data_IF_037511957663
#
_entry.id   IF_037511957663
#
_cell.length_a   1.000
_cell.length_b   1.000
_cell.length_c   1.000
_cell.angle_alpha   90.00
_cell.angle_beta   90.00
_cell.angle_gamma   90.00
#
_symmetry.space_group_name_H-M   'P 1'
#
loop_
_entity.id
_entity.type
_entity.pdbx_description
1 polymer ?
#
# COMPACT_ATOMS: atom_id res chain seq x y z
N UNK A 1 35.29 60.90 49.33
CA UNK A 1 35.69 61.09 49.68
C UNK A 1 36.90 61.29 51.39
N UNK A 2 36.37 60.92 52.33
CA UNK A 2 36.62 60.71 53.20
C UNK A 2 37.44 59.51 53.70
N UNK A 3 36.74 58.14 53.22
CA UNK A 3 37.75 57.19 53.23
C UNK A 3 39.34 57.08 52.19
N UNK A 4 39.15 58.16 51.07
CA UNK A 4 40.54 58.27 50.76
C UNK A 4 41.19 59.46 52.03
N UNK A 5 40.92 60.41 51.89
CA UNK A 5 41.42 61.21 53.72
C UNK A 5 41.73 60.36 54.22
N UNK A 6 40.86 60.12 55.00
CA UNK A 6 41.67 58.53 55.95
C UNK A 6 42.99 57.28 55.75
N UNK A 7 42.72 57.58 54.77
CA UNK A 7 43.87 56.55 54.48
C UNK A 7 45.39 57.26 54.34
N UNK A 8 45.31 58.69 54.36
CA UNK A 8 46.63 59.21 53.87
C UNK A 8 46.79 60.09 55.64
N UNK A 9 45.95 59.66 56.39
CA UNK A 9 45.91 60.43 58.33
C UNK A 9 46.68 59.83 59.08
N UNK A 10 47.06 58.16 58.53
CA UNK A 10 48.02 57.54 59.58
C UNK A 10 49.35 57.48 59.60
N UNK A 11 49.84 57.94 58.73
CA UNK A 11 51.33 57.49 58.15
C UNK A 11 52.46 58.88 57.99
N UNK A 12 53.38 58.66 59.40
CA UNK A 12 54.31 59.74 59.34
C UNK A 12 54.81 60.64 58.35
N UNK A 13 54.50 61.96 58.22
CA UNK A 13 55.33 62.50 57.17
C UNK A 13 56.67 62.78 56.56
N UNK A 14 57.35 62.00 55.40
CA UNK A 14 58.49 62.05 55.17
C UNK A 14 58.95 63.28 54.34
N UNK A 15 59.74 63.66 54.46
CA UNK A 15 59.63 65.40 53.84
C UNK A 15 60.04 65.37 52.39
N UNK A 16 60.16 64.20 51.37
CA UNK A 16 60.78 64.57 50.61
C UNK A 16 60.26 63.65 48.82
N UNK A 17 59.22 62.94 48.94
CA UNK A 17 58.54 61.60 48.18
C UNK A 17 57.04 62.55 48.02
N UNK A 18 56.26 62.50 47.08
CA UNK A 18 55.17 62.21 46.92
C UNK A 18 54.29 60.70 47.01
N UNK A 19 53.79 60.70 48.06
CA UNK A 19 52.89 59.50 48.51
C UNK A 19 52.18 59.33 48.38
N UNK A 20 51.85 57.93 47.65
CA UNK A 20 50.47 57.58 47.33
C UNK A 20 50.39 55.99 47.44
N UNK A 21 48.88 55.53 47.22
CA UNK A 21 48.58 54.77 47.80
C UNK A 21 47.30 54.56 47.01
N UNK A 22 47.17 52.83 46.43
CA UNK A 22 45.95 52.56 45.41
C UNK A 22 45.52 51.63 46.22
N UNK A 23 43.93 52.05 46.19
CA UNK A 23 42.92 51.67 46.10
C UNK A 23 42.70 50.48 45.09
N UNK A 24 41.56 49.35 45.44
CA UNK A 24 41.19 48.35 44.71
C UNK A 24 39.38 48.49 44.93
N UNK A 25 38.76 48.89 44.12
CA UNK A 25 37.31 48.73 43.60
C UNK A 25 37.09 47.32 42.61
N UNK A 26 35.96 46.73 42.89
CA UNK A 26 35.23 45.79 42.13
C UNK A 26 34.04 46.28 41.91
N UNK A 27 33.63 45.57 40.37
CA UNK A 27 32.16 45.77 39.59
C UNK A 27 32.27 44.43 39.80
N UNK A 28 30.64 44.07 39.78
CA UNK A 28 30.11 42.58 40.05
C UNK A 28 29.36 42.63 38.98
N UNK A 29 28.79 41.78 38.10
CA UNK A 29 27.76 41.35 37.47
C UNK A 29 26.87 40.62 38.49
N UNK A 30 25.44 40.46 38.76
CA UNK A 30 24.94 39.63 39.32
C UNK A 30 23.07 39.00 38.79
N UNK A 31 23.11 38.66 38.89
CA UNK A 31 21.08 38.08 38.26
C UNK A 31 21.69 36.92 37.45
N UNK A 32 20.49 36.68 37.18
CA UNK A 32 20.29 35.51 36.07
C UNK A 32 18.99 35.80 35.16
N UNK A 33 19.19 35.59 34.06
CA UNK A 33 17.57 36.15 32.94
C UNK A 33 17.60 34.89 32.20
N UNK A 34 16.59 34.65 31.56
CA UNK A 34 16.26 33.56 31.23
C UNK A 34 16.58 33.36 29.56
N UNK A 35 17.54 32.57 29.51
CA UNK A 35 17.88 32.84 28.02
C UNK A 35 19.97 33.50 27.96
N UNK A 36 19.84 34.32 28.67
CA UNK A 36 20.70 35.06 29.15
C UNK A 36 22.13 34.59 29.33
N UNK A 37 23.11 33.95 28.72
CA UNK A 37 24.61 33.95 29.62
C UNK A 37 25.16 35.42 30.01
N UNK A 38 25.61 35.39 31.18
CA UNK A 38 26.10 36.49 31.88
C UNK A 38 27.77 36.27 31.49
N UNK A 39 27.97 37.55 31.69
CA UNK A 39 29.58 37.93 31.15
C UNK A 39 30.76 36.63 31.75
N UNK A 40 31.68 36.02 31.52
CA UNK A 40 32.33 34.87 31.73
C UNK A 40 33.36 35.59 32.52
N UNK A 41 33.75 36.95 33.00
CA UNK A 41 34.22 37.59 34.10
C UNK A 41 33.61 38.38 34.59
N UNK A 42 32.44 37.85 35.72
CA UNK A 42 31.45 38.64 36.52
C UNK A 42 32.30 39.19 37.35
N UNK A 43 33.08 39.72 37.79
CA UNK A 43 34.16 40.61 38.62
C UNK A 43 34.68 41.51 37.49
N UNK A 44 35.13 42.74 37.71
CA UNK A 44 36.11 43.62 37.04
C UNK A 44 36.21 44.63 38.23
N UNK A 45 37.78 44.42 37.88
CA UNK A 45 38.27 45.15 38.83
C UNK A 45 39.30 46.65 38.28
N UNK A 46 38.85 47.90 39.29
CA UNK A 46 39.64 48.87 38.84
C UNK A 46 40.98 49.09 40.24
N UNK A 47 41.55 49.52 39.73
CA UNK A 47 42.78 49.91 40.80
C UNK A 47 43.12 51.63 40.50
N UNK A 48 43.06 52.00 41.26
CA UNK A 48 43.56 53.72 41.15
C UNK A 48 44.68 54.12 42.27
N UNK A 49 44.79 54.33 41.48
CA UNK A 49 46.50 55.50 42.41
C UNK A 49 46.02 56.71 42.41
N UNK A 50 45.61 56.74 44.03
CA UNK A 50 45.88 58.80 44.75
C UNK A 50 47.57 59.03 44.65
N UNK A 51 47.90 59.88 44.28
CA UNK A 51 49.33 60.45 44.79
C UNK A 51 48.76 61.71 45.48
N UNK A 52 49.53 62.09 46.87
CA UNK A 52 49.46 63.49 47.37
C UNK A 52 50.65 64.28 47.03
N UNK A 53 50.83 64.83 46.20
CA UNK A 53 52.04 65.61 45.63
C UNK A 53 52.64 66.71 46.16
N UNK A 54 52.61 66.87 47.72
CA UNK A 54 52.90 67.48 48.92
C UNK A 54 52.35 69.45 48.67
N UNK A 55 51.77 69.35 47.98
CA UNK A 55 51.56 70.97 47.94
C UNK A 55 50.10 71.25 48.36
N UNK A 56 49.55 70.30 48.92
CA UNK A 56 47.93 70.34 49.15
C UNK A 56 47.01 69.57 48.23
N UNK A 57 47.76 69.28 46.73
CA UNK A 57 46.71 68.20 45.95
C UNK A 57 46.77 67.03 45.54
N UNK A 58 45.82 66.89 45.36
CA UNK A 58 46.01 65.08 45.15
C UNK A 58 45.89 64.64 43.63
N UNK A 59 46.84 63.70 43.19
CA UNK A 59 46.75 63.34 41.81
C UNK A 59 46.16 61.88 42.01
N UNK A 60 44.70 61.62 40.71
CA UNK A 60 44.00 60.50 40.83
C UNK A 60 44.49 59.86 39.30
N UNK A 61 45.46 58.73 39.40
CA UNK A 61 45.71 58.02 37.91
C UNK A 61 44.86 56.57 38.44
N UNK A 62 44.27 56.10 37.24
CA UNK A 62 43.24 54.81 36.81
C UNK A 62 45.07 54.15 36.43
N UNK A 63 45.37 52.96 37.33
CA UNK A 63 46.24 52.16 36.72
C UNK A 63 45.90 51.33 35.33
N UNK A 64 47.33 51.62 34.73
CA UNK A 64 47.24 51.28 33.41
C UNK A 64 46.58 49.94 33.05
N UNK A 65 47.14 48.34 34.17
CA UNK A 65 46.52 47.39 34.29
C UNK A 65 44.80 46.93 35.03
N UNK A 66 44.68 48.25 35.02
CA UNK A 66 43.41 48.49 35.61
C UNK A 66 41.93 48.66 34.46
N UNK A 67 42.48 49.05 33.46
CA UNK A 67 42.38 49.50 32.90
C UNK A 67 41.95 50.28 31.81
N UNK A 68 42.36 49.62 31.53
CA UNK A 68 41.24 49.88 29.95
C UNK A 68 39.86 50.15 30.42
N UNK A 69 39.05 50.96 30.71
CA UNK A 69 38.30 52.00 30.68
C UNK A 69 37.15 50.90 30.12
N UNK A 70 36.99 49.77 29.86
CA UNK A 70 35.75 49.53 29.75
C UNK A 70 35.10 48.01 30.59
N UNK A 71 34.39 48.48 31.62
CA UNK A 71 33.82 47.80 32.13
C UNK A 71 32.64 47.58 31.32
N UNK A 72 32.57 46.96 30.40
CA UNK A 72 32.21 46.43 29.45
C UNK A 72 31.38 44.78 30.06
N UNK A 73 30.04 44.73 30.48
CA UNK A 73 29.60 43.32 30.88
C UNK A 73 29.11 42.92 28.91
N UNK A 74 29.51 41.72 28.22
CA UNK A 74 28.88 41.41 27.39
C UNK A 74 28.59 39.89 27.87
N UNK A 75 26.96 40.50 27.86
CA UNK A 75 26.03 39.06 28.08
C UNK A 75 25.38 38.27 26.42
N UNK A 76 25.79 37.33 26.22
CA UNK A 76 24.65 36.81 24.85
C UNK A 76 23.76 36.24 25.34
N UNK A 77 22.72 36.69 24.64
CA UNK A 77 21.02 36.27 24.38
C UNK A 77 21.24 34.56 23.71
N UNK A 78 20.59 33.66 23.91
CA UNK A 78 20.40 32.50 23.09
C UNK A 78 19.49 31.76 23.06
N UNK A 79 18.71 31.48 22.10
CA UNK A 79 17.04 30.24 22.38
C UNK A 79 17.65 28.86 22.19
N UNK A 80 16.89 27.90 22.92
CA UNK A 80 17.09 26.49 22.87
C UNK A 80 16.60 25.62 22.06
N UNK A 81 16.95 24.72 21.16
CA UNK A 81 15.95 23.83 20.39
C UNK A 81 14.85 23.68 21.24
N UNK A 82 13.74 23.34 20.00
CA UNK A 82 12.65 23.22 20.57
C UNK A 82 12.43 22.03 19.54
N UNK A 83 11.57 21.07 19.81
CA UNK A 83 11.19 19.42 19.39
C UNK A 83 9.63 20.06 19.01
N UNK A 84 9.09 20.11 17.76
CA UNK A 84 7.51 20.19 17.54
C UNK A 84 7.11 19.12 16.29
N UNK A 85 6.07 17.96 16.75
CA UNK A 85 5.03 17.08 15.65
C UNK A 85 4.29 18.25 15.01
N UNK A 86 4.27 17.92 13.92
CA UNK A 86 3.38 18.40 12.78
C UNK A 86 1.97 18.07 12.90
N UNK A 87 1.73 16.87 13.29
CA UNK A 87 0.55 16.02 13.56
C UNK A 87 0.55 15.63 15.68
N UNK A 88 -0.81 16.06 16.09
CA UNK A 88 -1.37 16.14 17.16
C UNK A 88 -1.42 16.99 17.84
N UNK A 89 -1.10 16.94 19.52
CA UNK A 89 -1.72 18.56 20.10
C UNK A 89 -0.82 19.84 19.41
N UNK A 90 -1.98 20.63 18.82
CA UNK A 90 -1.42 22.09 18.54
C UNK A 90 -0.80 21.68 17.20
N UNK A 91 -0.69 20.80 16.78
CA UNK A 91 -0.34 20.39 15.14
C UNK A 91 -2.33 20.34 14.31
N UNK A 92 -1.49 19.56 13.15
CA UNK A 92 -2.68 18.92 12.52
C UNK A 92 -3.04 17.47 12.56
N UNK A 93 -4.13 17.13 11.91
CA UNK A 93 -4.54 15.87 11.71
C UNK A 93 -4.80 14.79 10.43
N UNK A 94 -4.07 13.83 10.07
CA UNK A 94 -3.88 13.39 9.22
C UNK A 94 -4.96 12.13 8.87
N UNK A 95 -5.87 12.03 8.41
CA UNK A 95 -6.53 10.52 8.22
C UNK A 95 -6.23 9.69 6.96
N UNK A 96 -5.81 8.59 7.19
CA UNK A 96 -6.25 7.95 5.50
C UNK A 96 -7.08 7.02 5.26
N UNK A 97 -7.94 7.30 3.88
CA UNK A 97 -8.48 6.18 3.74
C UNK A 97 -8.59 5.32 2.55
N UNK A 98 -8.99 4.45 2.21
CA UNK A 98 -9.22 3.23 1.33
C UNK A 98 -10.75 2.33 1.12
N UNK A 99 -11.10 3.08 -0.27
CA UNK A 99 -12.48 2.49 -0.69
C UNK A 99 -11.96 1.28 -1.50
N UNK A 100 -13.04 -0.16 -1.26
CA UNK A 100 -12.99 -1.03 -2.06
C UNK A 100 -11.91 -2.54 -1.47
N UNK A 101 -11.37 -2.34 -0.12
CA UNK A 101 -10.62 -3.07 0.52
C UNK A 101 -10.28 -2.75 1.89
N UNK A 102 -10.33 -3.03 2.80
CA UNK A 102 -9.95 -2.86 4.38
C UNK A 102 -8.39 -2.34 4.43
N UNK A 103 -8.46 -1.36 4.97
CA UNK A 103 -7.00 -0.52 4.87
C UNK A 103 -6.13 -1.33 5.63
N UNK A 104 -4.58 -1.70 5.45
CA UNK A 104 -3.56 -2.17 6.29
C UNK A 104 -2.83 -1.38 6.75
N UNK A 105 -2.22 -1.56 8.27
CA UNK A 105 -0.68 -0.73 8.64
C UNK A 105 0.30 -0.53 8.05
N UNK A 106 0.57 0.83 8.06
CA UNK A 106 2.27 0.92 7.80
C UNK A 106 1.98 0.58 5.91
N UNK A 107 0.81 0.76 5.21
CA UNK A 107 0.39 0.45 3.53
C UNK A 107 1.24 2.01 2.80
N UNK A 108 0.44 2.81 3.47
CA UNK A 108 0.85 3.97 3.02
C UNK A 108 1.69 5.32 3.50
N UNK A 109 2.49 5.72 2.68
CA UNK A 109 3.80 7.01 3.08
C UNK A 109 3.23 8.21 2.75
N UNK A 110 3.80 9.05 3.32
CA UNK A 110 3.32 10.33 3.65
C UNK A 110 4.47 11.13 3.62
N UNK A 111 5.29 11.84 3.00
CA UNK A 111 6.14 13.06 2.73
C UNK A 111 5.83 14.67 3.23
N UNK A 112 6.75 15.21 4.14
CA UNK A 112 6.43 16.13 4.41
C UNK A 112 7.63 16.91 4.02
N UNK A 113 7.77 17.80 2.72
CA UNK A 113 9.22 18.34 1.89
C UNK A 113 9.43 19.43 2.67
N UNK A 114 10.01 20.40 2.60
CA UNK A 114 10.82 20.75 3.10
C UNK A 114 11.00 22.56 1.96
N UNK A 115 10.74 23.51 1.93
CA UNK A 115 10.59 24.06 0.70
C UNK A 115 11.60 25.33 1.32
N UNK A 116 12.74 25.39 0.38
CA UNK A 116 13.46 26.76 0.70
C UNK A 116 14.73 26.80 0.01
N UNK A 117 15.52 27.64 -0.25
CA UNK A 117 17.31 27.30 -0.28
C UNK A 117 17.95 25.88 0.11
N UNK A 118 18.09 25.55 -0.65
CA UNK A 118 19.34 24.16 -0.19
C UNK A 118 18.74 22.67 -0.31
N UNK A 119 19.68 21.92 0.05
CA UNK A 119 18.79 20.44 0.34
C UNK A 119 17.65 20.36 0.72
N UNK A 120 16.16 19.94 0.56
CA UNK A 120 15.16 19.66 1.03
C UNK A 120 15.63 18.67 2.16
N UNK A 121 15.01 18.87 3.70
CA UNK A 121 14.42 17.73 4.33
C UNK A 121 13.40 17.33 4.19
N UNK A 122 13.70 15.97 3.70
CA UNK A 122 12.06 15.02 3.94
C UNK A 122 12.24 13.99 5.15
N UNK A 123 10.71 14.60 6.10
CA UNK A 123 10.45 13.55 7.08
C UNK A 123 9.09 12.74 6.37
N UNK A 124 8.84 11.75 7.15
CA UNK A 124 8.00 10.56 6.25
C UNK A 124 7.79 10.22 7.79
N UNK A 125 5.90 9.95 7.21
CA UNK A 125 5.05 8.63 8.18
C UNK A 125 4.61 7.93 7.58
N UNK A 126 3.84 7.08 7.78
CA UNK A 126 2.71 5.83 7.64
C UNK A 126 1.28 5.77 7.99
N UNK A 127 0.62 5.25 7.91
CA UNK A 127 -0.86 5.20 8.26
C UNK A 127 -0.79 3.70 9.25
N UNK A 128 -1.45 4.09 10.37
CA UNK A 128 -1.52 2.76 11.02
C UNK A 128 -2.89 1.87 10.65
N UNK A 129 -3.47 1.40 11.71
CA UNK A 129 -4.62 0.16 10.77
C UNK A 129 -5.73 0.99 10.91
N UNK A 130 -6.03 2.34 11.37
CA UNK A 130 -7.40 3.10 11.81
C UNK A 130 -7.29 4.31 10.63
N UNK A 131 -6.15 4.36 9.89
CA UNK A 131 -5.73 5.27 8.70
C UNK A 131 -5.12 6.66 9.54
N UNK A 132 -5.07 6.58 10.65
CA UNK A 132 -4.30 7.79 11.15
C UNK A 132 -2.85 8.25 10.91
N UNK A 133 -2.31 9.29 10.87
CA UNK A 133 -0.47 9.48 10.14
C UNK A 133 -0.41 9.90 10.96
N UNK A 134 1.12 9.95 12.19
CA UNK A 134 1.18 10.56 12.88
C UNK A 134 3.72 11.20 12.66
N UNK A 135 3.53 12.27 12.34
CA UNK A 135 4.76 12.28 12.01
C UNK A 135 5.69 12.76 13.21
N UNK A 136 7.49 12.63 13.05
CA UNK A 136 7.95 12.28 14.03
C UNK A 136 8.20 13.71 14.29
N UNK A 137 8.78 14.41 15.44
CA UNK A 137 9.22 15.44 15.70
C UNK A 137 10.15 16.44 14.61
N UNK A 138 9.90 17.57 14.51
CA UNK A 138 11.14 18.46 13.73
C UNK A 138 11.92 19.30 14.85
N UNK A 139 12.83 19.66 14.56
CA UNK A 139 13.63 20.17 16.00
C UNK A 139 14.33 21.57 15.05
N UNK A 140 13.82 22.91 15.69
CA UNK A 140 13.87 24.01 15.16
C UNK A 140 14.91 24.68 15.82
N UNK A 141 15.75 25.45 15.60
CA UNK A 141 16.78 26.26 16.54
C UNK A 141 16.67 27.71 16.51
N UNK A 142 15.94 28.33 15.11
CA UNK A 142 15.57 29.73 15.75
C UNK A 142 14.36 29.72 14.89
N UNK A 143 13.76 31.31 15.33
CA UNK A 143 12.42 31.81 14.68
C UNK A 143 12.46 32.24 13.42
N UNK A 144 11.52 31.94 13.17
CA UNK A 144 11.22 32.29 11.34
C UNK A 144 10.16 31.06 10.97
N UNK A 145 9.74 31.23 9.99
CA UNK A 145 8.24 31.14 9.34
C UNK A 145 9.50 29.67 8.16
N UNK A 146 8.56 28.15 8.33
CA UNK A 146 9.22 27.39 7.85
C UNK A 146 8.64 26.28 6.85
N UNK A 147 8.30 26.43 5.93
CA UNK A 147 7.45 25.65 5.01
C UNK A 147 7.86 24.47 3.96
N UNK A 148 6.56 23.66 4.17
CA UNK A 148 6.60 21.96 3.58
C UNK A 148 6.20 22.22 2.96
N UNK A 149 5.89 21.10 2.25
CA UNK A 149 4.65 20.37 0.92
C UNK A 149 4.80 18.72 1.94
N UNK A 150 3.54 18.55 1.88
CA UNK A 150 2.91 17.26 2.17
C UNK A 150 1.86 16.95 1.05
N UNK A 151 2.27 15.30 0.71
CA UNK A 151 1.81 14.29 0.10
C UNK A 151 1.86 13.04 0.22
N UNK A 152 1.12 12.33 -0.07
CA UNK A 152 1.02 10.92 -0.12
C UNK A 152 2.17 10.67 -1.13
N UNK A 153 2.71 9.45 -0.92
CA UNK A 153 3.68 9.00 -1.41
C UNK A 153 3.41 7.70 -3.00
N UNK A 154 3.41 7.82 -4.03
CA UNK A 154 3.12 6.53 -4.68
C UNK A 154 3.83 5.57 -4.63
N UNK A 155 3.15 4.22 -4.06
CA UNK A 155 4.07 3.48 -3.58
C UNK A 155 3.81 2.43 -4.62
N UNK A 156 3.11 2.42 -5.56
CA UNK A 156 3.38 1.91 -7.11
C UNK A 156 2.38 0.46 -6.40
N UNK A 157 1.55 0.29 -5.42
CA UNK A 157 0.66 -0.68 -5.37
C UNK A 157 -0.57 -1.34 -6.54
N UNK A 158 -0.44 -2.48 -6.70
CA UNK A 158 -1.24 -2.89 -7.41
C UNK A 158 -2.44 -2.91 -6.86
N UNK A 159 -3.62 -2.28 -8.24
CA UNK A 159 -5.01 -1.93 -8.17
C UNK A 159 -5.38 -0.83 -6.89
N UNK A 160 -4.29 0.05 -6.46
CA UNK A 160 -4.58 1.35 -6.02
C UNK A 160 -4.51 2.80 -6.73
N UNK A 161 -5.53 3.72 -6.63
CA UNK A 161 -5.89 4.69 -7.03
C UNK A 161 -4.99 5.70 -6.10
N UNK A 162 -3.80 6.46 -6.11
CA UNK A 162 -3.77 6.79 -5.19
C UNK A 162 -4.01 8.28 -5.32
N UNK A 163 -4.18 9.11 -4.29
CA UNK A 163 -4.82 10.36 -3.81
C UNK A 163 -3.26 11.61 -4.29
N UNK A 164 -3.69 12.03 -5.45
CA UNK A 164 -2.40 12.91 -6.01
C UNK A 164 -2.67 14.46 -4.99
N UNK A 165 -3.48 15.07 -4.09
CA UNK A 165 -3.03 16.01 -3.46
C UNK A 165 -2.14 16.34 -2.95
N UNK A 166 -1.83 17.38 -2.43
CA UNK A 166 -0.95 18.31 -1.91
C UNK A 166 -1.21 19.22 -1.46
N UNK A 167 -1.05 19.76 -0.43
CA UNK A 167 -0.87 19.94 1.24
C UNK A 167 0.60 21.61 1.52
N UNK A 168 0.04 22.44 1.57
CA UNK A 168 1.17 23.59 2.00
C UNK A 168 0.81 23.95 3.41
N UNK A 169 2.12 23.09 4.19
CA UNK A 169 2.23 23.32 5.43
C UNK A 169 3.06 24.12 6.05
N UNK A 170 2.91 25.23 7.11
CA UNK A 170 4.19 26.32 7.60
C UNK A 170 3.97 25.81 8.87
N UNK A 171 5.27 26.04 9.37
CA UNK A 171 5.57 25.87 10.90
C UNK A 171 6.19 27.58 11.18
N UNK A 172 5.13 28.23 11.82
CA UNK A 172 5.75 29.86 13.01
C UNK A 172 6.06 29.26 13.59
N UNK A 173 7.62 29.62 13.55
CA UNK A 173 8.41 29.50 15.21
C UNK A 173 8.37 31.19 15.56
N UNK A 174 8.74 31.43 17.05
CA UNK A 174 8.94 32.46 17.61
C UNK A 174 9.37 32.41 18.27
N UNK A 175 10.41 33.18 18.99
CA UNK A 175 11.02 33.48 20.12
C UNK A 175 10.00 33.74 21.39
N UNK A 176 10.13 33.29 22.24
CA UNK A 176 8.82 33.81 23.59
C UNK A 176 9.66 34.97 24.43
N UNK A 177 11.11 35.30 24.22
CA UNK A 177 11.94 36.29 24.94
C UNK A 177 12.43 35.59 26.15
N UNK A 178 12.29 34.55 26.57
CA UNK A 178 13.05 33.57 27.73
C UNK A 178 13.79 33.04 27.26
N UNK A 179 14.81 32.54 26.32
CA UNK A 179 15.83 31.52 25.60
C UNK A 179 15.13 30.49 25.34
N UNK A 180 13.39 30.25 25.04
CA UNK A 180 12.90 29.20 24.60
C UNK A 180 12.08 29.46 23.34
N UNK A 181 11.11 28.33 22.49
CA UNK A 181 10.64 28.49 21.31
C UNK A 181 9.23 28.34 21.27
N UNK A 182 8.59 29.09 20.95
CA UNK A 182 6.94 28.45 20.85
C UNK A 182 7.02 28.15 18.98
N UNK A 183 6.15 27.06 18.77
CA UNK A 183 5.75 26.68 17.16
C UNK A 183 3.99 26.81 17.15
N UNK A 184 3.67 27.64 15.86
CA UNK A 184 2.34 27.22 15.72
C UNK A 184 2.31 26.71 14.31
N UNK A 185 1.65 25.79 14.16
CA UNK A 185 1.73 24.48 12.67
C UNK A 185 -0.01 25.70 11.91
N UNK A 186 0.41 25.79 10.68
CA UNK A 186 -0.43 25.97 9.75
C UNK A 186 -1.03 25.24 8.51
N UNK A 187 -2.01 24.44 7.95
CA UNK A 187 -2.14 23.98 6.65
C UNK A 187 -3.28 25.01 6.00
N UNK A 188 -2.76 24.48 4.38
CA UNK A 188 -3.36 25.31 3.46
C UNK A 188 -3.46 24.22 1.81
N UNK A 189 -4.59 24.58 1.43
CA UNK A 189 -4.96 24.01 0.07
C UNK A 189 -5.24 24.93 -0.65
N UNK A 190 -4.30 24.59 -2.27
CA UNK A 190 -4.23 25.76 -3.17
C UNK A 190 -4.55 27.34 -2.53
N UNK A 191 -3.84 27.90 -1.93
CA UNK A 191 -4.00 28.80 -1.45
C UNK A 191 -4.59 29.17 -0.16
N UNK A 192 -5.77 27.75 0.60
CA UNK A 192 -6.84 28.54 1.25
C UNK A 192 -6.53 27.70 2.57
N UNK A 193 -6.64 28.52 3.51
CA UNK A 193 -6.60 27.72 4.89
C UNK A 193 -7.51 26.44 5.19
N UNK A 194 -7.15 25.32 6.13
CA UNK A 194 -7.61 24.63 6.60
C UNK A 194 -7.95 25.26 8.14
N UNK A 195 -9.50 25.52 7.91
CA UNK A 195 -9.92 25.81 9.07
C UNK A 195 -9.82 24.69 10.43
N UNK A 196 -10.19 23.53 9.90
CA UNK A 196 -10.17 21.93 11.03
C UNK A 196 -9.14 21.41 11.02
N UNK A 197 -7.54 22.19 10.31
CA UNK A 197 -6.90 21.27 10.46
C UNK A 197 -6.74 19.63 9.78
N UNK A 198 -7.67 19.06 9.30
CA UNK A 198 -8.15 18.41 8.94
C UNK A 198 -8.29 17.65 7.67
N UNK A 199 -6.72 16.84 7.31
CA UNK A 199 -6.10 16.32 6.23
C UNK A 199 -6.97 15.13 5.90
N UNK A 200 -7.32 14.45 4.69
CA UNK A 200 -7.88 13.33 4.34
C UNK A 200 -7.18 13.02 3.20
N UNK A 201 -6.62 11.98 2.89
CA UNK A 201 -6.13 11.11 1.61
C UNK A 201 -6.87 10.16 1.62
N UNK A 202 -7.58 10.29 0.46
CA UNK A 202 -8.44 8.88 -0.24
C UNK A 202 -8.04 8.04 -1.34
N UNK A 203 -7.62 7.02 -0.97
CA UNK A 203 -7.25 6.37 -2.48
C UNK A 203 -8.65 5.27 -2.53
N UNK A 204 -8.87 4.43 -3.68
CA UNK A 204 -9.56 3.57 -4.06
C UNK A 204 -8.50 2.49 -4.81
N UNK A 205 -9.36 1.19 -4.36
CA UNK A 205 -8.86 0.24 -4.51
C UNK A 205 -9.69 -1.14 -5.65
N UNK A 206 -9.27 -1.67 -6.27
CA UNK A 206 -10.24 -2.72 -7.35
C UNK A 206 -8.92 -3.22 -7.81
N UNK A 207 -9.12 -5.05 -7.89
CA UNK A 207 -8.43 -5.80 -8.50
C UNK A 207 -8.31 -6.16 -9.63
N UNK A 208 -7.80 -5.99 -10.64
CA UNK A 208 -7.47 -6.50 -11.98
C UNK A 208 -8.87 -7.79 -12.34
N UNK A 209 -9.75 -7.68 -13.23
CA UNK A 209 -10.15 -8.99 -13.66
C UNK A 209 -9.73 -10.22 -14.07
N UNK A 210 -10.02 -11.66 -13.73
CA UNK A 210 -9.56 -12.66 -13.98
C UNK A 210 -10.40 -13.62 -14.94
N UNK A 211 -10.17 -14.25 -15.81
CA UNK A 211 -10.88 -15.12 -16.40
C UNK A 211 -10.90 -16.74 -16.70
N UNK A 212 -11.88 -17.54 -17.36
CA UNK A 212 -11.48 -18.75 -17.12
C UNK A 212 -11.97 -19.38 -18.22
N UNK A 213 -11.82 -20.53 -18.94
CA UNK A 213 -11.97 -20.62 -20.38
C UNK A 213 -12.56 -22.38 -19.84
N UNK A 214 -13.72 -22.74 -20.16
CA UNK A 214 -14.46 -23.89 -20.46
C UNK A 214 -13.72 -25.07 -21.69
N UNK A 215 -13.46 -26.10 -21.24
CA UNK A 215 -13.49 -27.10 -22.25
C UNK A 215 -14.04 -28.61 -21.82
N UNK A 216 -14.15 -29.45 -22.91
CA UNK A 216 -14.69 -30.23 -22.66
C UNK A 216 -14.27 -31.26 -24.20
N UNK A 217 -14.59 -32.39 -24.43
CA UNK A 217 -14.21 -33.52 -25.60
C UNK A 217 -15.33 -34.16 -25.71
N UNK A 218 -15.39 -34.84 -27.03
CA UNK A 218 -16.66 -35.18 -27.73
C UNK A 218 -16.03 -36.49 -27.96
N UNK A 219 -16.13 -37.42 -28.26
CA UNK A 219 -16.08 -39.17 -28.37
C UNK A 219 -17.46 -39.41 -29.53
N UNK A 220 -17.06 -39.85 -30.12
CA UNK A 220 -18.73 -40.90 -30.88
C UNK A 220 -17.95 -42.34 -31.27
N UNK A 221 -18.97 -43.35 -30.71
CA UNK A 221 -18.12 -44.53 -31.43
C UNK A 221 -19.10 -45.26 -32.73
N UNK A 222 -18.56 -46.27 -33.21
CA UNK A 222 -19.40 -47.05 -34.11
C UNK A 222 -19.08 -46.01 -35.71
N UNK A 223 -19.09 -44.85 -35.56
CA UNK A 223 -18.09 -44.38 -37.01
C UNK A 223 -17.60 -43.32 -36.64
N UNK A 224 -17.01 -42.58 -37.74
CA UNK A 224 -15.94 -41.49 -37.39
C UNK A 224 -16.80 -40.32 -37.80
N UNK A 225 -16.65 -39.43 -36.31
CA UNK A 225 -16.96 -38.12 -35.71
C UNK A 225 -16.27 -36.91 -36.77
N UNK A 226 -17.61 -36.35 -37.12
CA UNK A 226 -17.08 -35.29 -37.94
C UNK A 226 -16.62 -33.65 -37.50
N UNK A 227 -16.44 -32.83 -37.72
CA UNK A 227 -16.25 -31.34 -37.49
C UNK A 227 -17.32 -30.86 -37.45
N UNK A 228 -17.97 -30.14 -36.11
CA UNK A 228 -19.25 -29.11 -35.90
C UNK A 228 -20.82 -30.68 -36.16
N UNK A 229 -20.54 -31.55 -36.19
CA UNK A 229 -21.71 -32.26 -36.14
C UNK A 229 -22.68 -32.44 -34.64
N UNK A 230 -21.97 -32.11 -33.25
CA UNK A 230 -22.73 -32.30 -32.45
C UNK A 230 -22.47 -30.51 -31.50
N UNK A 231 -23.23 -29.78 -31.00
CA UNK A 231 -23.55 -28.71 -30.06
C UNK A 231 -23.94 -29.03 -29.03
N UNK A 232 -22.95 -28.24 -28.38
CA UNK A 232 -22.66 -28.15 -27.19
C UNK A 232 -22.84 -26.58 -26.38
N UNK A 233 -23.50 -26.84 -25.04
CA UNK A 233 -24.09 -25.24 -24.31
C UNK A 233 -23.01 -25.73 -22.87
N UNK A 234 -22.92 -23.58 -22.82
CA UNK A 234 -22.17 -23.61 -21.70
C UNK A 234 -23.35 -22.50 -21.24
N UNK A 235 -24.02 -23.26 -19.63
CA UNK A 235 -25.19 -22.47 -18.93
C UNK A 235 -24.47 -22.19 -17.29
N UNK A 236 -25.42 -21.32 -16.83
CA UNK A 236 -25.49 -20.80 -15.34
C UNK A 236 -26.37 -21.63 -14.46
N UNK A 237 -25.80 -21.41 -13.40
CA UNK A 237 -26.60 -21.95 -11.86
C UNK A 237 -28.49 -22.32 -12.64
N UNK A 238 -28.76 -21.20 -13.00
CA UNK A 238 -30.38 -21.17 -13.26
C UNK A 238 -30.58 -21.61 -14.93
N UNK A 239 -29.62 -22.27 -15.37
CA UNK A 239 -29.91 -22.83 -16.69
C UNK A 239 -29.69 -21.86 -18.15
N UNK A 240 -29.88 -21.21 -17.92
CA UNK A 240 -29.57 -19.60 -18.95
C UNK A 240 -27.89 -20.03 -20.01
N UNK A 241 -28.54 -20.03 -21.04
CA UNK A 241 -27.55 -20.48 -21.76
C UNK A 241 -26.78 -19.14 -22.22
N UNK A 242 -25.16 -19.21 -22.23
CA UNK A 242 -24.21 -18.22 -21.96
C UNK A 242 -23.47 -18.22 -23.38
N UNK A 243 -23.53 -19.81 -23.54
CA UNK A 243 -22.30 -20.12 -24.74
C UNK A 243 -22.97 -21.33 -25.27
N UNK A 244 -23.27 -20.89 -26.89
CA UNK A 244 -23.72 -22.42 -28.27
C UNK A 244 -22.27 -22.95 -28.62
N UNK A 245 -21.38 -24.31 -28.66
CA UNK A 245 -20.47 -24.39 -29.69
C UNK A 245 -20.65 -25.24 -30.26
N UNK A 246 -19.84 -26.08 -31.12
CA UNK A 246 -19.75 -27.34 -31.86
C UNK A 246 -18.29 -27.93 -31.80
N UNK A 247 -18.82 -29.15 -31.43
CA UNK A 247 -17.05 -29.93 -31.71
C UNK A 247 -16.03 -29.77 -32.67
N UNK A 248 -14.58 -29.87 -32.60
CA UNK A 248 -13.59 -29.43 -33.27
C UNK A 248 -13.78 -30.57 -34.32
N UNK A 249 -12.72 -30.93 -35.08
CA UNK A 249 -12.30 -31.69 -35.75
C UNK A 249 -11.58 -32.75 -34.64
N UNK A 250 -11.74 -34.17 -35.61
CA UNK A 250 -11.14 -35.39 -34.92
C UNK A 250 -9.66 -35.35 -34.24
N UNK A 251 -8.82 -35.39 -33.59
CA UNK A 251 -7.63 -35.42 -33.08
C UNK A 251 -7.14 -36.87 -33.39
N UNK A 252 -5.63 -36.85 -33.55
CA UNK A 252 -5.29 -38.32 -33.38
C UNK A 252 -5.55 -39.08 -32.38
N UNK A 253 -5.76 -38.24 -31.12
CA UNK A 253 -6.39 -38.96 -29.77
C UNK A 253 -7.57 -39.36 -30.00
N UNK A 254 -8.28 -39.59 -31.29
CA UNK A 254 -9.57 -40.09 -31.12
C UNK A 254 -10.66 -39.27 -30.37
N UNK A 255 -10.66 -38.14 -30.42
CA UNK A 255 -11.99 -36.73 -29.52
C UNK A 255 -11.51 -35.51 -30.18
N UNK A 256 -12.53 -35.33 -30.20
CA UNK A 256 -12.97 -33.87 -31.00
C UNK A 256 -13.10 -32.76 -29.64
N UNK A 257 -12.46 -31.94 -29.59
CA UNK A 257 -12.49 -30.66 -28.29
C UNK A 257 -13.55 -29.97 -28.55
N UNK A 258 -14.18 -29.27 -27.49
CA UNK A 258 -15.29 -28.07 -27.28
C UNK A 258 -14.81 -26.97 -26.63
N UNK A 259 -14.56 -26.30 -27.50
CA UNK A 259 -14.01 -25.34 -26.78
C UNK A 259 -14.56 -23.93 -26.55
N UNK A 260 -14.78 -23.52 -25.31
CA UNK A 260 -16.08 -21.81 -25.11
C UNK A 260 -14.86 -20.96 -25.04
N UNK A 261 -15.51 -19.59 -25.39
CA UNK A 261 -14.64 -18.64 -25.22
C UNK A 261 -14.96 -18.52 -23.49
N UNK A 262 -13.37 -17.40 -23.31
CA UNK A 262 -13.62 -17.32 -21.82
C UNK A 262 -14.07 -16.60 -21.19
N UNK A 263 -14.86 -16.96 -19.67
CA UNK A 263 -15.62 -16.08 -18.85
C UNK A 263 -14.96 -15.34 -18.04
N UNK A 264 -14.84 -13.72 -18.48
CA UNK A 264 -14.55 -13.01 -17.21
C UNK A 264 -14.88 -12.54 -16.09
N UNK A 265 -14.24 -12.08 -14.68
CA UNK A 265 -14.54 -11.96 -13.51
C UNK A 265 -14.13 -10.56 -13.34
N UNK A 266 -15.30 -9.58 -12.87
CA UNK A 266 -14.50 -8.45 -12.48
C UNK A 266 -14.54 -8.09 -11.07
N UNK A 267 -15.39 -9.28 -10.30
CA UNK A 267 -15.43 -8.68 -8.86
C UNK A 267 -15.37 -10.67 -8.34
N UNK A 268 -14.95 -10.34 -7.09
CA UNK A 268 -14.93 -11.43 -5.98
C UNK A 268 -16.23 -12.55 -6.03
N UNK A 269 -16.42 -13.63 -6.12
CA UNK A 269 -17.77 -14.04 -6.15
C UNK A 269 -17.64 -15.82 -6.37
N UNK A 270 -18.82 -16.66 -5.95
CA UNK A 270 -19.32 -17.70 -6.31
C UNK A 270 -19.95 -18.21 -7.68
N UNK A 271 -19.66 -19.03 -8.93
CA UNK A 271 -20.14 -18.70 -10.09
C UNK A 271 -20.79 -20.46 -10.17
N UNK A 272 -21.53 -21.23 -10.33
CA UNK A 272 -21.83 -22.90 -10.90
C UNK A 272 -22.09 -22.53 -12.82
N UNK A 273 -21.67 -23.49 -12.84
CA UNK A 273 -22.08 -23.43 -14.25
C UNK A 273 -22.41 -24.89 -15.02
N UNK A 274 -22.53 -25.37 -15.89
CA UNK A 274 -23.11 -26.43 -16.56
C UNK A 274 -22.97 -26.69 -18.33
N UNK A 275 -22.08 -28.04 -18.48
CA UNK A 275 -22.29 -28.19 -19.80
C UNK A 275 -22.66 -29.08 -20.08
N UNK A 276 -23.15 -29.15 -21.34
CA UNK A 276 -24.89 -30.01 -21.95
C UNK A 276 -24.77 -30.09 -22.98
N UNK A 277 -24.41 -31.28 -23.62
CA UNK A 277 -25.09 -31.77 -24.97
C UNK A 277 -26.09 -31.55 -25.61
N UNK A 278 -26.46 -30.51 -26.54
CA UNK A 278 -27.58 -30.40 -27.00
C UNK A 278 -28.94 -31.37 -28.01
N UNK A 279 -28.72 -32.61 -27.41
CA UNK A 279 -29.94 -33.70 -27.89
C UNK A 279 -30.43 -33.19 -29.29
N UNK A 280 -29.96 -33.87 -30.30
CA UNK A 280 -30.31 -33.89 -31.59
C UNK A 280 -31.48 -35.19 -31.82
N UNK A 281 -31.76 -35.26 -33.17
CA UNK A 281 -32.66 -36.01 -33.67
C UNK A 281 -32.05 -37.08 -35.03
N UNK A 282 -30.77 -37.05 -34.91
CA UNK A 282 -30.15 -37.67 -36.18
C UNK A 282 -29.83 -39.35 -35.69
N UNK A 283 -30.68 -40.15 -36.75
CA UNK A 283 -30.59 -41.19 -36.63
C UNK A 283 -29.61 -42.23 -36.80
N UNK A 284 -29.64 -42.97 -35.92
CA UNK A 284 -29.12 -43.70 -35.16
C UNK A 284 -28.06 -43.43 -34.22
N UNK A 285 -28.09 -42.25 -33.89
CA UNK A 285 -27.43 -41.88 -32.85
C UNK A 285 -27.90 -41.72 -31.56
N UNK A 286 -27.50 -42.61 -30.35
CA UNK A 286 -27.30 -42.44 -29.36
C UNK A 286 -26.67 -41.14 -28.57
N UNK A 287 -27.71 -39.90 -28.50
CA UNK A 287 -26.72 -38.80 -27.37
C UNK A 287 -26.24 -39.31 -25.89
N UNK A 288 -25.12 -38.52 -25.21
CA UNK A 288 -25.18 -38.07 -24.24
C UNK A 288 -25.69 -37.52 -23.48
N UNK A 289 -26.29 -37.77 -22.32
CA UNK A 289 -27.27 -37.05 -21.64
C UNK A 289 -26.52 -36.59 -20.24
N UNK A 290 -24.96 -36.75 -19.53
CA UNK A 290 -23.96 -36.28 -18.88
C UNK A 290 -24.31 -34.81 -18.59
N UNK A 291 -24.66 -34.41 -17.85
CA UNK A 291 -24.28 -32.98 -17.44
C UNK A 291 -22.77 -32.23 -16.46
N UNK A 292 -22.51 -31.60 -17.24
CA UNK A 292 -20.64 -31.15 -16.30
C UNK A 292 -20.90 -30.39 -15.69
N UNK A 293 -20.90 -30.66 -14.03
CA UNK A 293 -20.48 -28.90 -13.11
C UNK A 293 -19.40 -28.53 -13.09
N UNK A 294 -19.69 -27.26 -12.84
CA UNK A 294 -18.40 -26.34 -12.65
C UNK A 294 -19.00 -25.74 -11.31
N UNK A 295 -17.99 -25.98 -10.58
CA UNK A 295 -18.21 -24.76 -9.26
C UNK A 295 -16.62 -23.77 -9.14
N UNK A 296 -17.22 -22.30 -9.42
CA UNK A 296 -16.04 -21.59 -9.83
C UNK A 296 -15.89 -20.43 -8.59
N UNK A 297 -14.73 -20.31 -7.51
CA UNK A 297 -14.81 -19.18 -6.94
C UNK A 297 -13.99 -18.29 -7.16
N UNK A 298 -14.11 -17.06 -7.09
CA UNK A 298 -13.15 -15.97 -7.90
C UNK A 298 -13.05 -14.99 -5.95
N UNK A 299 -11.45 -15.21 -6.19
CA UNK A 299 -11.51 -14.32 -4.64
C UNK A 299 -10.87 -13.26 -4.53
N UNK A 300 -10.16 -12.07 -4.12
CA UNK A 300 -9.46 -10.90 -3.89
C UNK A 300 -8.76 -11.36 -2.73
N UNK A 301 -7.54 -11.13 -3.19
CA UNK A 301 -6.16 -11.40 -2.09
C UNK A 301 -6.21 -9.60 -1.76
N UNK A 302 -6.22 -8.85 -2.06
CA UNK A 302 -6.17 -7.40 -2.25
C UNK A 302 -4.79 -7.01 -2.58
N UNK A 303 -4.08 -8.10 -3.24
CA UNK A 303 -3.05 -7.50 -3.61
C UNK A 303 -3.17 -7.29 -5.54
N UNK A 304 -4.10 -6.35 -5.78
CA UNK A 304 -4.50 -5.84 -6.96
C UNK A 304 -4.88 -6.47 -8.20
N UNK A 305 -5.27 -7.87 -7.79
CA UNK A 305 -5.37 -9.07 -9.10
C UNK A 305 -6.54 -10.42 -8.88
N UNK A 306 -7.61 -10.81 -9.15
CA UNK A 306 -7.97 -11.60 -9.01
C UNK A 306 -7.55 -12.55 -8.85
N UNK A 307 -8.29 -13.54 -8.37
CA UNK A 307 -7.97 -14.89 -8.58
C UNK A 307 -8.80 -16.05 -8.49
N UNK A 308 -8.75 -16.80 -9.53
CA UNK A 308 -9.99 -18.03 -9.86
C UNK A 308 -9.75 -19.49 -9.63
N UNK A 309 -10.19 -20.00 -9.12
CA UNK A 309 -10.50 -21.25 -8.53
C UNK A 309 -11.49 -21.86 -9.12
N UNK A 310 -11.34 -23.70 -9.87
CA UNK A 310 -12.52 -24.47 -9.75
C UNK A 310 -12.04 -25.11 -9.89
N UNK A 311 -13.51 -26.27 -9.62
CA UNK A 311 -13.66 -27.87 -9.47
C UNK A 311 -14.92 -28.34 -10.50
N UNK A 312 -14.69 -29.21 -11.19
CA UNK A 312 -15.88 -30.10 -12.02
C UNK A 312 -16.03 -31.03 -10.60
N UNK A 313 -17.67 -31.14 -11.05
CA UNK A 313 -18.24 -32.66 -9.92
C UNK A 313 -18.07 -33.87 -10.47
N UNK A 314 -18.62 -35.11 -9.77
CA UNK A 314 -18.29 -35.94 -9.17
C UNK A 314 -17.93 -37.07 -10.60
N UNK A 315 -18.60 -36.38 -11.78
CA UNK A 315 -18.27 -37.07 -13.20
C UNK A 315 -16.95 -36.72 -13.93
N UNK A 316 -16.05 -36.63 -13.29
CA UNK A 316 -14.66 -36.47 -13.64
C UNK A 316 -14.74 -35.91 -15.01
N UNK A 317 -13.57 -35.73 -15.72
CA UNK A 317 -12.97 -34.80 -16.76
C UNK A 317 -14.53 -35.22 -17.88
N UNK A 318 -14.27 -33.67 -18.05
CA UNK A 318 -15.83 -33.33 -19.28
C UNK A 318 -15.36 -34.40 -20.58
N UNK A 319 -15.92 -35.63 -21.15
CA UNK A 319 -16.17 -36.53 -21.95
C UNK A 319 -17.19 -36.40 -22.62
N UNK A 320 -18.44 -36.23 -23.58
CA UNK A 320 -19.31 -36.16 -23.89
C UNK A 320 -18.97 -37.64 -24.95
N UNK A 321 -19.57 -38.93 -24.78
CA UNK A 321 -19.40 -40.20 -25.27
C UNK A 321 -20.82 -40.55 -25.80
N UNK A 322 -21.34 -40.91 -27.61
CA UNK A 322 -21.82 -40.50 -28.22
C UNK A 322 -22.15 -42.37 -28.88
N UNK A 323 -23.09 -42.76 -29.02
CA UNK A 323 -22.41 -44.07 -30.03
C UNK A 323 -23.49 -44.36 -31.49
N UNK A 324 -23.55 -44.60 -32.31
CA UNK A 324 -23.69 -44.51 -33.21
C UNK A 324 -23.88 -46.28 -33.95
N UNK A 325 -25.22 -46.43 -34.48
CA UNK A 325 -25.65 -47.75 -34.94
C UNK A 325 -26.38 -47.55 -36.28
N UNK A 326 -25.66 -48.09 -37.50
CA UNK A 326 -26.32 -47.63 -38.53
C UNK A 326 -27.82 -48.60 -38.48
N UNK A 327 -28.84 -47.45 -39.07
CA UNK A 327 -30.18 -48.36 -39.37
C UNK A 327 -29.80 -49.27 -39.93
N UNK A 328 -30.92 -50.23 -40.03
CA UNK A 328 -30.79 -51.28 -40.77
C UNK A 328 -31.96 -51.01 -41.87
N UNK A 329 -31.42 -51.14 -43.06
CA UNK A 329 -32.42 -50.97 -44.51
C UNK A 329 -33.84 -51.67 -44.07
N UNK A 330 -35.05 -50.89 -44.54
CA UNK A 330 -35.71 -51.65 -44.46
C UNK A 330 -36.11 -52.89 -45.62
N UNK A 331 -36.43 -54.03 -44.80
CA UNK A 331 -36.09 -55.05 -45.56
C UNK A 331 -37.26 -55.16 -46.75
N UNK A 332 -36.71 -55.21 -47.87
CA UNK A 332 -37.98 -55.13 -48.71
C UNK A 332 -39.28 -55.73 -48.19
N UNK A 333 -40.35 -55.63 -49.32
CA UNK A 333 -41.74 -56.14 -48.54
C UNK A 333 -41.16 -57.69 -49.35
N UNK A 334 -41.66 -58.45 -48.31
CA UNK A 334 -42.04 -59.50 -49.24
C UNK A 334 -43.25 -59.47 -49.99
N UNK A 335 -43.10 -59.91 -51.79
CA UNK A 335 -44.12 -60.48 -52.14
C UNK A 335 -45.23 -61.11 -51.20
N UNK A 336 -46.43 -60.47 -51.87
CA UNK A 336 -47.61 -61.41 -50.57
C UNK A 336 -47.98 -62.88 -50.67
N UNK A 337 -47.43 -63.55 -49.99
CA UNK A 337 -47.67 -65.02 -50.43
C UNK A 337 -49.00 -65.32 -50.35
N UNK A 338 -49.68 -65.73 -51.65
CA UNK A 338 -51.14 -66.67 -51.12
C UNK A 338 -51.15 -67.07 -49.75
N UNK A 339 -52.61 -66.82 -49.05
CA UNK A 339 -52.90 -67.62 -48.13
C UNK A 339 -53.03 -69.46 -48.58
N UNK A 340 -52.11 -69.66 -47.54
CA UNK A 340 -52.16 -71.10 -47.35
C UNK A 340 -52.72 -71.95 -46.15
N UNK A 341 -54.20 -72.68 -46.23
CA UNK A 341 -54.80 -72.73 -44.77
C UNK A 341 -53.74 -74.01 -43.67
N UNK A 342 -53.34 -74.06 -42.61
CA UNK A 342 -53.52 -74.79 -41.43
C UNK A 342 -52.05 -75.95 -41.62
N UNK A 343 -51.70 -75.57 -40.68
CA UNK A 343 -51.25 -76.25 -39.95
C UNK A 343 -50.35 -75.71 -38.37
N UNK A 344 -50.71 -76.01 -37.00
CA UNK A 344 -50.36 -75.90 -35.72
C UNK A 344 -48.80 -76.87 -35.54
N UNK A 345 -47.72 -75.70 -34.69
CA UNK A 345 -46.31 -76.96 -34.58
C UNK A 345 -45.79 -75.80 -34.10
N UNK A 346 -45.98 -75.36 -32.38
CA UNK A 346 -44.85 -75.38 -31.28
C UNK A 346 -43.59 -75.42 -31.37
N UNK A 347 -42.78 -74.26 -30.92
CA UNK A 347 -41.10 -74.98 -30.76
C UNK A 347 -40.10 -73.25 -31.07
N UNK A 348 -40.06 -73.04 -29.74
CA UNK A 348 -38.77 -73.03 -29.17
C UNK A 348 -37.61 -72.34 -30.09
N UNK A 349 -37.42 -70.96 -29.26
CA UNK A 349 -36.17 -71.06 -28.92
C UNK A 349 -34.86 -70.30 -30.10
N UNK A 350 -34.79 -69.30 -29.54
CA UNK A 350 -33.11 -68.73 -29.07
C UNK A 350 -32.48 -68.02 -29.34
N UNK A 351 -31.99 -67.25 -28.45
CA UNK A 351 -30.70 -66.75 -28.52
C UNK A 351 -29.71 -65.73 -29.14
N UNK A 352 -30.15 -64.23 -28.21
CA UNK A 352 -28.90 -64.07 -27.87
C UNK A 352 -27.43 -64.02 -27.98
N UNK A 353 -26.69 -63.42 -28.20
CA UNK A 353 -25.65 -62.91 -27.50
C UNK A 353 -25.34 -61.37 -28.11
N UNK A 354 -25.21 -61.01 -26.55
CA UNK A 354 -24.34 -59.92 -25.92
C UNK A 354 -22.81 -60.26 -26.06
N UNK A 355 -22.43 -59.11 -26.74
CA UNK A 355 -20.65 -59.05 -26.13
C UNK A 355 -21.05 -57.91 -25.85
N UNK A 356 -20.97 -57.34 -24.76
CA UNK A 356 -20.20 -56.35 -23.36
C UNK A 356 -18.70 -56.96 -23.44
N UNK A 357 -18.18 -56.45 -24.19
CA UNK A 357 -16.50 -56.38 -23.94
C UNK A 357 -16.12 -55.02 -24.60
N UNK A 358 -16.17 -54.13 -24.27
CA UNK A 358 -15.10 -52.67 -24.39
C UNK A 358 -15.08 -51.66 -23.91
N UNK A 359 -15.60 -51.89 -22.39
CA UNK A 359 -15.11 -50.96 -21.11
C UNK A 359 -13.96 -51.54 -20.35
N UNK A 360 -13.08 -50.88 -21.20
CA UNK A 360 -11.32 -50.67 -20.08
C UNK A 360 -10.40 -50.66 -21.00
N UNK A 361 -10.22 -49.23 -21.34
CA UNK A 361 -8.97 -48.69 -21.78
C UNK A 361 -8.99 -47.48 -22.48
N UNK A 362 -9.23 -46.73 -21.66
CA UNK A 362 -9.39 -45.47 -21.91
C UNK A 362 -9.14 -43.90 -20.64
N UNK A 363 -7.98 -44.50 -19.77
CA UNK A 363 -8.09 -44.11 -18.31
C UNK A 363 -6.72 -43.51 -18.56
N UNK A 364 -5.84 -43.71 -19.79
CA UNK A 364 -4.24 -43.30 -19.81
C UNK A 364 -4.31 -42.16 -20.79
N UNK A 365 -4.91 -41.30 -21.26
CA UNK A 365 -4.92 -40.10 -21.95
C UNK A 365 -5.02 -39.09 -21.58
N UNK A 366 -5.41 -38.72 -20.58
CA UNK A 366 -6.50 -37.50 -20.13
C UNK A 366 -5.92 -36.60 -19.01
N UNK A 367 -4.29 -37.14 -18.94
CA UNK A 367 -3.18 -36.33 -18.26
C UNK A 367 -2.89 -34.96 -18.78
N UNK A 368 -3.48 -34.83 -19.84
CA UNK A 368 -2.58 -33.73 -20.81
C UNK A 368 -3.52 -32.66 -20.55
N UNK A 369 -4.74 -32.26 -20.18
CA UNK A 369 -6.01 -31.16 -20.63
C UNK A 369 -6.11 -30.20 -19.41
N UNK A 370 -5.57 -30.77 -18.35
CA UNK A 370 -5.76 -30.12 -17.08
C UNK A 370 -4.40 -28.80 -17.08
N UNK A 371 -3.51 -28.82 -18.18
CA UNK A 371 -2.02 -28.13 -17.81
C UNK A 371 -2.01 -26.91 -18.43
N UNK A 372 -3.79 -26.63 -19.08
CA UNK A 372 -3.31 -25.35 -19.89
C UNK A 372 -4.43 -24.25 -19.35
N UNK A 373 -3.85 -23.59 -18.05
CA UNK A 373 -4.54 -22.85 -17.15
C UNK A 373 -4.21 -21.69 -16.30
N UNK A 374 -3.15 -22.02 -16.00
CA UNK A 374 -2.14 -21.57 -14.61
C UNK A 374 -0.84 -21.22 -15.51
N UNK A 375 -0.44 -19.75 -15.81
CA UNK A 375 0.76 -19.45 -15.64
C UNK A 375 1.31 -18.95 -14.34
N UNK A 376 1.28 -19.56 -13.71
CA UNK A 376 2.07 -19.23 -11.92
C UNK A 376 3.14 -18.35 -11.78
N UNK A 377 4.18 -17.66 -12.09
CA UNK A 377 5.05 -17.43 -12.10
C UNK A 377 5.13 -18.04 -10.00
N UNK A 378 5.86 -18.79 -9.85
CA UNK A 378 5.82 -19.23 -8.18
C UNK A 378 7.62 -18.39 -8.11
N UNK A 379 7.34 -17.23 -7.67
CA UNK A 379 8.78 -16.56 -7.31
C UNK A 379 9.30 -17.51 -6.15
N UNK A 380 10.46 -18.84 -5.92
CA UNK A 380 11.20 -19.14 -5.14
C UNK A 380 11.74 -18.12 -4.12
N UNK A 381 11.62 -17.89 -2.98
CA UNK A 381 11.97 -17.14 -1.49
C UNK A 381 13.39 -18.09 -1.47
N UNK A 382 14.75 -17.37 -2.05
CA UNK A 382 16.12 -18.00 -1.44
C UNK A 382 15.98 -17.17 -0.24
N UNK A 383 16.64 -18.41 1.01
CA UNK A 383 17.16 -17.88 2.40
C UNK A 383 17.91 -16.72 2.41
#
# INVERSE_FOLDING_TARGET
ESAVKAAFEDEPMAASAPRSKTFTYTVTESGSVAGVSNDPVATKTIKVKVTDNGDGTLTVDKQAESNKTDFTFTNTYSVKPFDSTPTGKGGFAITKTLDGRDLREGEFEFALVSQGEGEPTVVTAKNDASGKVVFPAISFNAPGEYNYRLAEVDGGLSGVTYDTTVYDVTAKVVDNGDGTLGVTWSVSKDGKALEGKEIVFANSYKAAGTSITFNAAKVLTGRELKKGEFTFELRDANGKVLQTVKNGALTEGGYAPIAFDPITYDEPGTYDYRIVEVKGDAEGITYDETVFTYHVVVTDDGNGQLQVEWTVGETGAPVFQNGFVKPEDPKPADPAKPADPGNGGSGDKLIQTGDNALVGMFTAAFAGIAAIGAGFTARRKKK
#
